data_IF_140969884195
#
_entry.id   IF_140969884195
#
_cell.length_a   1.000
_cell.length_b   1.000
_cell.length_c   1.000
_cell.angle_alpha   90.00
_cell.angle_beta   90.00
_cell.angle_gamma   90.00
#
_symmetry.space_group_name_H-M   'P 1'
#
loop_
_entity.id
_entity.type
_entity.pdbx_description
1 polymer ?
#
# COMPACT_ATOMS: atom_id res chain seq x y z
N UNK A 1 21.06 -19.03 -2.14
CA UNK A 1 19.90 -20.08 -1.98
C UNK A 1 19.38 -19.53 -0.46
N UNK A 2 19.63 -18.63 0.24
CA UNK A 2 18.71 -18.17 1.24
C UNK A 2 17.64 -17.67 0.87
N UNK A 3 18.17 -16.37 0.10
CA UNK A 3 17.11 -15.68 -0.74
C UNK A 3 16.55 -16.12 -1.86
N UNK A 4 16.03 -16.97 -2.30
CA UNK A 4 15.59 -17.46 -3.31
C UNK A 4 14.39 -18.72 -2.82
N UNK A 5 14.60 -19.11 -1.45
CA UNK A 5 13.23 -19.62 -0.21
C UNK A 5 12.04 -18.38 -0.37
N UNK A 6 10.91 -19.10 -0.22
CA UNK A 6 9.68 -18.20 -0.30
C UNK A 6 9.64 -17.41 1.10
N UNK A 7 9.20 -16.34 1.68
CA UNK A 7 9.05 -16.30 2.98
C UNK A 7 8.25 -16.79 3.67
N UNK A 8 6.96 -16.83 2.81
CA UNK A 8 6.01 -18.16 3.45
C UNK A 8 6.03 -19.40 2.40
N UNK A 9 6.54 -20.49 3.23
CA UNK A 9 7.07 -21.87 2.36
C UNK A 9 5.04 -22.22 1.90
N UNK A 10 4.65 -22.34 0.64
CA UNK A 10 3.49 -22.51 0.36
C UNK A 10 2.28 -23.28 0.78
N UNK A 11 3.33 -24.80 1.72
CA UNK A 11 3.00 -25.77 1.61
C UNK A 11 2.81 -25.92 3.18
N UNK A 12 3.28 -25.28 4.08
CA UNK A 12 3.64 -25.23 5.39
C UNK A 12 2.51 -24.52 5.58
N UNK A 13 2.39 -22.92 5.13
CA UNK A 13 1.25 -21.94 5.03
C UNK A 13 -0.20 -22.53 4.59
N UNK A 14 0.01 -23.32 3.84
CA UNK A 14 -1.27 -23.40 2.81
C UNK A 14 -1.72 -22.77 2.05
N UNK A 15 -0.68 -22.14 1.55
CA UNK A 15 -0.96 -21.52 -0.13
C UNK A 15 -1.78 -22.00 -0.71
N UNK A 16 -2.81 -21.18 -1.80
CA UNK A 16 -3.24 -21.58 -2.96
C UNK A 16 -2.39 -21.80 -3.88
N UNK A 17 -2.89 -22.23 -5.34
CA UNK A 17 -2.45 -22.10 -6.42
C UNK A 17 -1.86 -21.36 -6.81
N UNK A 18 -3.00 -20.36 -6.97
CA UNK A 18 -2.91 -18.53 -7.53
C UNK A 18 -2.02 -17.78 -6.66
N UNK A 19 -1.70 -17.93 -4.96
CA UNK A 19 -1.41 -17.52 -3.80
C UNK A 19 0.04 -17.87 -4.43
N UNK A 20 0.34 -19.33 -4.41
CA UNK A 20 1.72 -19.24 -4.89
C UNK A 20 2.11 -19.29 -5.91
N UNK A 21 1.70 -18.55 -7.18
CA UNK A 21 2.08 -18.43 -8.48
C UNK A 21 2.90 -17.20 -8.31
N UNK A 22 1.36 -15.92 -7.65
CA UNK A 22 1.47 -14.54 -7.39
C UNK A 22 2.87 -14.60 -6.89
N UNK A 23 2.93 -14.65 -5.88
CA UNK A 23 4.27 -14.73 -4.59
C UNK A 23 5.44 -15.10 -5.54
N UNK A 24 5.79 -16.17 -6.57
CA UNK A 24 6.70 -16.60 -7.01
C UNK A 24 7.39 -15.72 -7.75
N UNK A 25 6.29 -15.06 -8.85
CA UNK A 25 6.23 -14.43 -9.46
C UNK A 25 6.95 -12.86 -9.32
N UNK A 26 6.23 -12.37 -8.06
CA UNK A 26 6.82 -11.10 -7.70
C UNK A 26 7.72 -11.47 -7.02
N UNK A 27 8.35 -12.58 -6.37
CA UNK A 27 9.75 -13.09 -5.81
C UNK A 27 10.72 -12.93 -6.76
N UNK A 28 10.64 -13.64 -8.05
CA UNK A 28 11.35 -13.60 -8.41
C UNK A 28 11.53 -11.85 -9.44
N UNK A 29 10.63 -11.24 -10.09
CA UNK A 29 10.78 -9.75 -9.83
C UNK A 29 11.81 -9.40 -9.38
N UNK A 30 11.09 -9.06 -8.32
CA UNK A 30 11.91 -8.10 -6.99
C UNK A 30 13.51 -8.69 -6.58
N UNK A 31 13.78 -9.91 -6.86
CA UNK A 31 15.04 -10.44 -6.34
C UNK A 31 15.76 -9.90 -7.71
N UNK A 32 15.45 -10.25 -8.78
CA UNK A 32 16.21 -10.33 -9.91
C UNK A 32 16.79 -8.42 -10.46
N UNK A 33 15.59 -7.92 -10.28
CA UNK A 33 15.67 -6.32 -10.45
C UNK A 33 15.36 -5.26 -9.30
N UNK A 34 14.75 -5.30 -8.23
CA UNK A 34 14.67 -4.76 -6.99
C UNK A 34 15.67 -4.22 -6.45
N UNK A 35 16.28 -5.27 -5.87
CA UNK A 35 17.67 -5.24 -4.72
C UNK A 35 18.77 -4.76 -5.31
N UNK A 36 19.29 -5.27 -6.56
CA UNK A 36 20.17 -4.65 -7.25
C UNK A 36 19.96 -2.57 -7.05
N UNK A 37 18.73 -2.06 -7.36
CA UNK A 37 18.98 -0.46 -7.39
C UNK A 37 18.05 -0.28 -6.49
N UNK A 38 18.03 -1.22 -5.14
CA UNK A 38 17.48 -0.23 -3.81
C UNK A 38 18.22 0.36 -3.06
N UNK A 39 19.73 -0.06 -2.56
CA UNK A 39 20.83 1.28 -2.83
C UNK A 39 20.65 2.42 -3.25
N UNK A 40 20.71 2.86 -4.24
CA UNK A 40 20.63 3.52 -4.79
C UNK A 40 20.15 4.72 -5.17
N UNK A 41 18.46 4.25 -5.11
CA UNK A 41 17.55 4.83 -4.65
C UNK A 41 17.23 5.52 -3.28
N UNK A 42 17.97 4.75 -2.12
CA UNK A 42 17.99 5.07 -0.78
C UNK A 42 18.75 6.22 -0.81
N UNK A 43 20.07 6.13 -1.17
CA UNK A 43 21.06 6.64 -1.47
C UNK A 43 20.82 8.37 -1.98
N UNK A 44 20.34 7.94 -2.73
CA UNK A 44 19.94 9.52 -3.73
C UNK A 44 18.43 10.03 -3.51
N UNK A 45 17.76 9.71 -2.67
CA UNK A 45 16.29 9.54 -2.39
C UNK A 45 15.86 9.99 -3.78
N UNK A 46 15.57 8.80 -5.09
CA UNK A 46 15.23 9.10 -6.28
C UNK A 46 13.62 8.20 -6.05
N UNK A 47 12.70 8.27 -6.88
CA UNK A 47 11.71 7.25 -7.14
C UNK A 47 12.06 6.27 -7.98
N UNK A 48 11.38 5.00 -7.31
CA UNK A 48 11.92 3.27 -8.41
C UNK A 48 11.25 3.26 -9.66
N UNK A 49 11.06 4.48 -10.17
CA UNK A 49 10.60 4.67 -11.47
C UNK A 49 11.06 2.98 -12.31
N UNK A 50 11.85 2.19 -12.50
CA UNK A 50 12.13 1.37 -13.09
C UNK A 50 11.57 0.38 -12.41
N UNK A 51 11.25 0.29 -11.46
CA UNK A 51 10.47 -0.80 -10.74
C UNK A 51 9.13 -0.59 -10.99
N UNK A 52 8.41 0.53 -11.29
CA UNK A 52 7.17 0.39 -11.56
C UNK A 52 7.17 0.36 -13.02
N UNK A 53 7.93 0.20 -13.99
CA UNK A 53 7.49 -0.17 -14.88
C UNK A 53 8.15 -2.07 -15.07
N UNK A 54 8.61 -2.38 -14.79
CA UNK A 54 8.66 -3.90 -14.50
C UNK A 54 7.40 -4.27 -13.70
N UNK A 55 6.76 -3.59 -12.76
CA UNK A 55 5.65 -4.14 -12.08
C UNK A 55 4.07 -3.83 -12.68
N UNK A 56 4.42 -2.71 -13.96
CA UNK A 56 3.41 -2.83 -14.96
C UNK A 56 3.43 -3.80 -16.20
N UNK A 57 4.94 -3.91 -16.52
CA UNK A 57 4.76 -5.35 -17.49
C UNK A 57 5.08 -6.60 -17.13
N UNK A 58 4.91 -6.96 -15.81
CA UNK A 58 4.08 -8.24 -15.15
C UNK A 58 2.90 -8.01 -14.99
N UNK A 59 2.02 -6.86 -14.94
CA UNK A 59 0.78 -6.64 -14.50
C UNK A 59 0.63 -6.87 -13.17
N UNK A 60 1.50 -6.64 -12.07
CA UNK A 60 0.93 -6.96 -10.59
C UNK A 60 0.66 -4.95 -10.70
N UNK A 61 0.61 -3.93 -11.04
CA UNK A 61 0.22 -2.41 -10.73
C UNK A 61 -1.52 -3.31 -10.87
N UNK A 62 -1.80 -3.69 -11.74
CA UNK A 62 -3.22 -4.83 -11.52
C UNK A 62 -3.73 -5.27 -10.90
N UNK A 63 -2.78 -5.80 -9.84
CA UNK A 63 -2.78 -7.14 -8.55
C UNK A 63 -4.01 -7.10 -8.43
N UNK A 64 -4.78 -6.02 -7.48
CA UNK A 64 -6.02 -6.19 -6.96
C UNK A 64 -7.34 -5.55 -7.73
N UNK A 65 -7.06 -5.40 -9.58
CA UNK A 65 -8.35 -4.97 -10.34
C UNK A 65 -8.97 -6.34 -10.78
N UNK A 66 -9.88 -6.41 -10.30
CA UNK A 66 -10.88 -7.38 -11.37
C UNK A 66 -10.38 -8.42 -12.13
N UNK A 67 -10.51 -9.36 -12.79
CA UNK A 67 -10.36 -10.07 -13.72
C UNK A 67 -10.99 -10.23 -14.88
N UNK A 68 -12.72 -9.24 -14.40
CA UNK A 68 -13.40 -8.93 -15.48
C UNK A 68 -13.03 -7.93 -16.15
N UNK A 69 -11.94 -6.80 -15.35
CA UNK A 69 -11.50 -5.77 -16.14
C UNK A 69 -10.05 -5.74 -16.86
N UNK A 70 -9.76 -7.31 -17.01
CA UNK A 70 -7.96 -7.74 -16.81
C UNK A 70 -6.86 -7.69 -16.13
N UNK A 71 -7.42 -7.07 -14.71
CA UNK A 71 -6.53 -7.49 -13.55
C UNK A 71 -6.00 -8.97 -13.19
N UNK A 72 -5.25 -8.78 -11.99
CA UNK A 72 -5.13 -9.84 -11.25
C UNK A 72 -6.20 -10.87 -10.55
N UNK A 73 -7.12 -9.84 -9.85
CA UNK A 73 -8.19 -9.92 -9.19
C UNK A 73 -7.51 -10.33 -7.80
N UNK A 74 -6.83 -9.96 -7.12
CA UNK A 74 -6.63 -10.47 -5.73
C UNK A 74 -7.08 -9.91 -4.87
N UNK A 75 -7.35 -10.88 -3.98
CA UNK A 75 -7.99 -10.16 -2.43
C UNK A 75 -7.16 -9.54 -1.56
N UNK A 76 -7.81 -9.34 -0.15
CA UNK A 76 -6.52 -8.63 0.37
C UNK A 76 -5.43 -9.48 0.84
N UNK A 77 -5.39 -10.74 1.55
CA UNK A 77 -4.66 -11.65 1.98
C UNK A 77 -3.52 -12.29 0.30
N UNK A 78 -3.97 -12.50 -0.40
CA UNK A 78 -3.09 -12.68 -1.86
C UNK A 78 -2.34 -11.32 -2.06
N UNK A 79 -2.99 -9.96 -2.06
CA UNK A 79 -1.99 -8.74 -2.78
C UNK A 79 -1.08 -8.71 -1.10
N UNK A 80 -1.49 -8.69 0.14
CA UNK A 80 -0.34 -8.73 1.39
C UNK A 80 0.79 -9.87 1.45
N UNK A 81 0.74 -11.10 0.89
CA UNK A 81 1.55 -11.81 0.72
C UNK A 81 2.34 -11.80 -0.34
N UNK A 82 1.57 -11.18 -1.58
CA UNK A 82 2.99 -10.71 -2.98
C UNK A 82 3.71 -9.40 -2.92
N UNK A 83 2.87 -8.39 -1.96
CA UNK A 83 3.81 -7.01 -1.85
C UNK A 83 4.70 -7.44 -0.41
N UNK A 84 4.40 -8.08 0.38
CA UNK A 84 5.64 -8.89 1.31
C UNK A 84 6.98 -9.36 0.84
N UNK A 85 6.74 -9.98 -0.06
CA UNK A 85 8.16 -10.18 -1.01
C UNK A 85 8.82 -9.05 -1.92
N UNK A 86 8.23 -8.10 -2.21
CA UNK A 86 8.72 -6.56 -2.64
C UNK A 86 9.13 -6.02 -1.61
N UNK A 87 8.81 -6.25 -0.55
CA UNK A 87 9.47 -5.48 0.88
C UNK A 87 10.62 -5.88 1.24
N UNK A 88 10.92 -7.15 0.65
CA UNK A 88 12.15 -7.78 1.35
C UNK A 88 13.37 -7.30 -0.01
N UNK A 89 13.29 -6.88 -0.76
CA UNK A 89 13.80 -6.30 -1.74
C UNK A 89 14.08 -5.22 -2.14
N UNK A 90 13.24 -4.36 -1.91
CA UNK A 90 13.06 -2.53 -2.15
C UNK A 90 11.97 -2.02 -0.96
N UNK A 91 12.19 -1.82 0.14
CA UNK A 91 11.39 -1.24 0.80
C UNK A 91 10.35 -0.04 0.39
N UNK A 92 11.16 0.87 -0.33
CA UNK A 92 10.49 1.93 -0.73
C UNK A 92 9.55 2.05 -1.76
N UNK A 93 9.94 0.28 -2.87
CA UNK A 93 9.17 -0.11 -3.67
C UNK A 93 7.76 -0.65 -2.83
N UNK A 94 8.08 -1.39 -1.91
CA UNK A 94 6.72 -1.80 -1.55
C UNK A 94 6.02 -0.97 -1.04
N UNK A 95 6.68 -0.08 0.03
CA UNK A 95 5.27 1.07 0.39
C UNK A 95 4.59 1.67 -0.30
N UNK A 96 5.64 2.10 -1.29
CA UNK A 96 5.27 3.39 -2.55
C UNK A 96 4.05 2.25 -3.74
N UNK A 97 4.27 0.98 -3.63
CA UNK A 97 3.23 0.30 -4.42
C UNK A 97 2.30 0.28 -3.80
N UNK A 98 1.98 -0.18 -2.16
CA UNK A 98 1.26 -0.21 -1.42
C UNK A 98 0.18 0.59 -1.46
N UNK A 99 0.76 2.08 -1.56
CA UNK A 99 -0.45 3.50 -1.82
C UNK A 99 -1.16 3.53 -3.28
N UNK A 100 -0.43 2.71 -4.17
CA UNK A 100 -0.86 2.67 -5.59
C UNK A 100 -1.73 1.18 -5.40
N UNK A 101 -1.62 0.20 -5.06
CA UNK A 101 -2.56 -0.99 -5.24
C UNK A 101 -3.91 -0.69 -4.31
N UNK A 102 -3.20 -0.06 -2.53
CA UNK A 102 -5.12 0.36 -2.33
C UNK A 102 -5.95 1.04 -2.81
N UNK A 103 -5.34 2.08 -3.76
CA UNK A 103 -6.55 2.42 -4.61
C UNK A 103 -7.08 1.77 -5.06
N UNK A 104 -6.51 0.43 -5.98
CA UNK A 104 -7.41 -0.71 -6.73
C UNK A 104 -8.52 -1.52 -5.84
N UNK A 105 -7.44 -1.50 -4.80
CA UNK A 105 -8.22 -2.71 -3.84
C UNK A 105 -9.46 -2.09 -3.14
N UNK A 106 -8.93 -1.04 -2.65
CA UNK A 106 -10.57 0.15 -1.89
C UNK A 106 -11.58 0.42 -3.40
N UNK A 107 -11.17 0.18 -4.32
CA UNK A 107 -12.51 0.34 -5.54
C UNK A 107 -12.93 -1.25 -6.14
N UNK A 108 -12.00 -1.96 -5.60
CA UNK A 108 -12.13 -3.20 -6.29
C UNK A 108 -12.96 -4.21 -4.91
N UNK A 109 -11.86 -4.93 -4.62
CA UNK A 109 -12.93 -6.21 -3.80
C UNK A 109 -13.21 -5.46 -2.47
N UNK A 110 -12.78 -4.53 -1.64
CA UNK A 110 -13.21 -4.23 -0.61
C UNK A 110 -14.95 -3.62 -1.05
N UNK A 111 -15.43 -3.00 -2.30
CA UNK A 111 -15.84 -2.06 -2.48
C UNK A 111 -16.82 -3.00 -3.07
N UNK A 112 -16.66 -3.89 -3.84
CA UNK A 112 -17.69 -5.12 -3.98
C UNK A 112 -18.06 -5.89 -3.20
N UNK A 113 -17.71 -6.32 -1.60
CA UNK A 113 -17.98 -6.67 -0.80
C UNK A 113 -18.60 -5.37 0.32
N UNK A 114 -18.67 -4.42 -0.10
CA UNK A 114 -19.79 -3.42 0.41
C UNK A 114 -21.22 -3.37 0.48
N UNK A 115 -21.98 -3.51 1.01
CA UNK A 115 -23.49 -3.40 0.72
C UNK A 115 -23.77 -2.10 0.16
N UNK A 116 -24.31 -1.95 -1.22
CA UNK A 116 -24.41 -0.59 -1.90
C UNK A 116 -25.92 -1.00 -2.82
N UNK A 117 -27.15 -0.01 -2.94
CA UNK A 117 -28.04 0.07 -3.76
C UNK A 117 -27.72 -0.73 -5.34
N UNK A 118 -28.65 -1.01 -6.39
CA UNK A 118 -28.09 -1.50 -7.29
C UNK A 118 -27.85 -0.13 -8.70
N UNK A 119 -28.41 1.11 -7.91
CA UNK A 119 -27.78 1.87 -8.88
C UNK A 119 -26.44 2.86 -8.20
N UNK A 120 -26.21 2.36 -7.09
CA UNK A 120 -24.53 3.21 -6.71
C UNK A 120 -23.56 1.84 -7.24
N UNK A 121 -24.26 1.20 -7.38
CA UNK A 121 -23.55 -0.44 -7.78
C UNK A 121 -22.94 -0.01 -9.54
N UNK A 122 -24.07 0.04 -10.22
CA UNK A 122 -23.73 0.63 -11.69
C UNK A 122 -22.62 1.63 -12.22
N UNK A 123 -23.42 2.45 -11.23
CA UNK A 123 -22.20 4.55 -11.44
C UNK A 123 -20.75 3.48 -10.59
N UNK A 124 -20.54 2.83 -9.44
CA UNK A 124 -19.81 2.39 -9.48
C UNK A 124 -18.57 1.62 -10.30
N UNK A 125 -19.41 0.73 -11.45
CA UNK A 125 -18.55 -0.23 -11.98
C UNK A 125 -18.04 0.79 -13.49
N UNK A 126 -19.05 1.62 -13.87
CA UNK A 126 -18.96 2.86 -14.74
C UNK A 126 -17.70 3.28 -14.57
N UNK A 127 -17.71 4.08 -13.35
CA UNK A 127 -16.34 4.96 -12.85
C UNK A 127 -15.41 4.50 -12.83
N UNK A 128 -15.29 3.10 -11.93
CA UNK A 128 -14.10 2.39 -11.74
C UNK A 128 -12.91 1.71 -12.69
N UNK A 129 -14.02 0.65 -14.11
CA UNK A 129 -13.53 0.98 -15.46
C UNK A 129 -12.56 2.33 -16.09
N UNK A 130 -12.86 3.34 -16.14
CA UNK A 130 -12.26 4.39 -16.39
C UNK A 130 -10.83 4.14 -15.51
N UNK A 131 -10.43 4.22 -14.72
CA UNK A 131 -9.39 4.19 -13.73
C UNK A 131 -8.35 2.78 -13.86
N UNK A 132 -9.42 1.90 -14.06
CA UNK A 132 -8.45 0.30 -14.45
C UNK A 132 -7.74 0.77 -16.02
N UNK A 133 -8.77 0.99 -16.87
CA UNK A 133 -8.27 1.10 -18.23
C UNK A 133 -6.93 2.01 -17.60
N UNK A 134 -6.74 2.62 -17.37
CA UNK A 134 -5.56 3.86 -17.66
C UNK A 134 -4.41 2.96 -16.26
N UNK A 135 -4.62 2.19 -15.34
CA UNK A 135 -3.92 1.63 -14.90
C UNK A 135 -3.59 0.70 -16.11
N UNK A 136 -4.19 -0.24 -16.48
CA UNK A 136 -3.90 -1.11 -17.68
C UNK A 136 -2.95 -1.10 -18.44
N UNK A 137 -3.43 0.08 -19.34
CA UNK A 137 -3.32 0.38 -20.88
C UNK A 137 -1.99 1.42 -20.96
N UNK A 138 -2.12 2.40 -19.45
CA UNK A 138 -1.45 3.34 -19.65
C UNK A 138 -0.33 3.40 -18.77
N UNK A 139 -0.11 2.46 -17.79
CA UNK A 139 0.61 2.38 -16.67
C UNK A 139 0.30 3.45 -15.67
N UNK A 140 -0.71 4.18 -15.46
CA UNK A 140 -0.97 5.50 -14.68
C UNK A 140 -0.92 5.20 -13.20
N UNK A 141 -0.11 6.01 -12.41
CA UNK A 141 0.58 5.68 -10.87
C UNK A 141 -0.55 6.26 -10.44
N UNK A 142 -1.49 5.41 -9.28
CA UNK A 142 -2.02 6.20 -8.47
C UNK A 142 -1.36 6.62 -6.86
N UNK A 143 -1.56 7.83 -6.48
CA UNK A 143 -1.18 7.65 -5.06
C UNK A 143 -2.15 7.85 -3.65
N UNK A 144 -1.78 6.91 -2.11
CA UNK A 144 -2.95 7.71 -1.68
C UNK A 144 -2.74 8.56 -0.35
N UNK A 145 -2.53 9.88 -0.53
CA UNK A 145 -2.25 10.27 0.78
C UNK A 145 -3.34 11.07 1.70
N UNK A 146 -3.66 10.63 2.71
CA UNK A 146 -4.46 10.18 3.47
C UNK A 146 -4.40 11.01 4.68
N UNK A 147 -2.67 11.50 5.06
CA UNK A 147 -2.96 12.05 6.09
C UNK A 147 -2.70 13.51 6.07
N UNK A 148 -3.75 14.03 7.37
CA UNK A 148 -3.46 15.62 7.49
C UNK A 148 -2.71 15.99 8.43
N UNK A 149 -2.70 15.18 9.66
CA UNK A 149 -1.83 15.71 11.10
C UNK A 149 -3.41 15.47 11.80
N UNK A 150 -4.01 16.12 11.51
CA UNK A 150 -5.68 16.14 12.50
C UNK A 150 -6.26 15.21 12.93
N UNK A 151 -6.60 14.57 11.18
CA UNK A 151 -7.41 13.33 10.73
C UNK A 151 -6.58 12.20 9.75
N UNK A 152 -7.03 11.01 10.43
CA UNK A 152 -6.54 9.72 9.63
C UNK A 152 -7.80 9.01 8.77
N UNK A 153 -7.46 8.04 8.16
CA UNK A 153 -8.11 7.00 7.47
C UNK A 153 -9.15 6.32 8.60
N UNK A 154 -8.40 5.95 9.54
CA UNK A 154 -9.39 5.27 10.94
C UNK A 154 -9.60 6.10 11.91
N UNK A 155 -9.73 7.13 11.85
CA UNK A 155 -10.15 8.50 12.20
C UNK A 155 -11.38 8.67 12.58
N UNK A 156 -11.97 9.37 13.28
CA UNK A 156 -13.35 10.02 14.19
C UNK A 156 -13.86 11.26 13.44
N UNK A 157 -12.70 11.96 13.07
CA UNK A 157 -12.74 13.60 12.97
C UNK A 157 -13.07 13.36 11.28
N UNK A 158 -13.50 14.20 10.88
CA UNK A 158 -13.89 14.82 9.71
C UNK A 158 -12.53 15.22 9.19
N UNK A 159 -12.30 15.04 7.62
CA UNK A 159 -10.89 15.32 6.71
C UNK A 159 -10.57 17.28 6.92
N UNK A 160 -9.76 17.57 6.93
CA UNK A 160 -9.88 19.06 6.77
C UNK A 160 -9.87 19.44 5.33
N UNK A 161 -9.51 18.65 4.62
CA UNK A 161 -9.11 18.53 3.04
C UNK A 161 -11.03 18.31 2.49
N UNK A 162 -11.43 20.01 2.06
CA UNK A 162 -12.59 19.89 1.65
C UNK A 162 -12.76 19.83 0.03
N UNK A 163 -13.44 19.08 -0.01
CA UNK A 163 -14.46 19.26 -1.58
C UNK A 163 -16.14 19.81 -1.97
N UNK A 164 -16.01 21.13 -2.39
CA UNK A 164 -17.02 22.11 -2.35
C UNK A 164 -17.91 21.64 -3.75
N UNK A 165 -18.99 21.33 -3.28
CA UNK A 165 -20.12 20.84 -4.47
C UNK A 165 -20.12 21.57 -5.50
N UNK A 166 -19.55 21.47 -7.01
CA UNK A 166 -19.86 22.44 -8.16
C UNK A 166 -20.50 22.75 -9.30
N UNK A 167 -20.88 23.07 -9.89
CA UNK A 167 -21.18 22.22 -11.48
C UNK A 167 -20.58 21.05 -12.20
N UNK A 168 -20.68 19.88 -12.20
CA UNK A 168 -20.43 18.93 -13.15
C UNK A 168 -19.16 18.29 -12.13
N UNK A 169 -18.91 18.74 -10.85
CA UNK A 169 -17.71 18.56 -10.08
C UNK A 169 -17.76 19.02 -8.54
N UNK A 170 -16.46 19.00 -8.18
CA UNK A 170 -15.81 19.22 -6.62
C UNK A 170 -14.78 21.20 -7.16
N UNK A 171 -14.75 21.56 -5.94
CA UNK A 171 -13.39 22.47 -5.93
C UNK A 171 -12.89 21.83 -4.31
N UNK A 172 -11.73 21.36 -4.91
CA UNK A 172 -10.66 20.95 -3.56
C UNK A 172 -10.18 21.75 -3.08
N UNK A 173 -9.69 21.88 -1.71
CA UNK A 173 -8.92 22.72 -0.82
C UNK A 173 -8.45 22.13 -0.06
N UNK A 174 -7.52 21.83 0.25
CA UNK A 174 -6.69 21.10 1.61
C UNK A 174 -5.10 21.14 1.75
N UNK A 175 -4.76 20.63 2.36
CA UNK A 175 -3.22 20.00 2.56
C UNK A 175 -3.12 18.16 2.77
N UNK A 176 -2.54 17.57 2.28
CA UNK A 176 -2.29 16.18 2.74
C UNK A 176 -0.40 16.09 3.62
N UNK A 177 -0.01 15.35 4.06
CA UNK A 177 1.57 15.35 4.62
C UNK A 177 1.66 13.86 4.36
N UNK A 178 2.99 13.48 4.50
CA UNK A 178 3.22 12.06 4.02
C UNK A 178 2.72 11.90 2.89
N UNK A 179 2.57 12.74 1.79
CA UNK A 179 2.23 11.96 0.63
C UNK A 179 2.85 10.88 -0.53
N UNK A 180 3.38 10.74 0.11
CA UNK A 180 4.24 9.43 -0.51
C UNK A 180 4.10 9.64 -2.66
N UNK A 181 5.18 9.00 -3.10
CA UNK A 181 4.90 9.55 -4.54
C UNK A 181 4.35 10.67 -5.03
N UNK A 182 4.88 12.09 -4.13
CA UNK A 182 4.56 13.36 -4.59
C UNK A 182 5.79 13.37 -5.71
N UNK A 183 4.93 13.77 -6.92
CA UNK A 183 5.49 14.33 -8.33
C UNK A 183 6.02 13.31 -9.23
N UNK A 184 5.79 11.92 -8.77
CA UNK A 184 5.72 10.75 -9.43
C UNK A 184 4.22 10.27 -9.61
N UNK A 185 3.42 10.49 -8.84
CA UNK A 185 1.95 9.72 -9.34
C UNK A 185 1.22 10.22 -10.37
N UNK A 186 0.77 10.09 -10.99
CA UNK A 186 -0.60 10.54 -12.02
C UNK A 186 -1.71 10.72 -11.59
N UNK A 187 -2.49 10.39 -10.40
CA UNK A 187 -3.36 10.91 -9.67
C UNK A 187 -2.73 10.52 -8.39
N UNK A 188 -3.89 11.36 -6.92
CA UNK A 188 -4.07 11.64 -6.20
C UNK A 188 -4.93 11.11 -5.40
N UNK A 189 -5.26 9.36 -4.84
CA UNK A 189 -6.38 9.32 -4.34
C UNK A 189 -6.63 9.77 -3.26
N UNK A 190 -7.45 11.03 -3.21
CA UNK A 190 -7.46 12.10 -1.59
C UNK A 190 -8.72 11.77 -1.01
N UNK A 191 -8.72 11.37 0.37
CA UNK A 191 -9.97 11.76 0.91
C UNK A 191 -10.29 13.05 1.41
N UNK A 192 -11.27 13.36 1.18
CA UNK A 192 -11.92 14.61 1.59
C UNK A 192 -13.56 14.78 2.02
N UNK A 193 -13.67 15.80 3.02
CA UNK A 193 -14.93 16.05 3.54
C UNK A 193 -15.61 16.61 1.94
N UNK A 194 -17.00 16.19 2.03
CA UNK A 194 -17.81 16.46 0.74
C UNK A 194 -18.84 17.25 1.71
N UNK A 195 -18.83 19.25 0.74
CA UNK A 195 -19.88 19.91 1.32
C UNK A 195 -20.82 20.25 0.42
N UNK A 196 -21.62 20.76 0.37
CA UNK A 196 -22.65 21.45 -0.29
C UNK A 196 -22.34 22.73 -0.39
N UNK A 197 -21.60 23.86 0.34
CA UNK A 197 -20.95 24.61 0.53
C UNK A 197 -19.94 24.88 1.56
N UNK A 198 -19.56 26.27 1.96
CA UNK A 198 -18.45 26.09 2.35
C UNK A 198 -18.96 26.59 3.82
N UNK A 199 -19.81 27.00 4.08
CA UNK A 199 -20.97 26.96 5.28
C UNK A 199 -21.28 25.85 5.98
N UNK A 200 -20.74 24.66 4.83
CA UNK A 200 -21.90 23.24 5.68
C UNK A 200 -20.55 23.06 6.94
N UNK A 201 -21.05 22.49 7.86
CA UNK A 201 -20.65 21.24 9.03
C UNK A 201 -19.71 20.23 8.16
N UNK A 202 -18.70 20.16 8.42
CA UNK A 202 -18.17 19.09 8.14
C UNK A 202 -18.55 17.74 8.65
N UNK A 203 -19.02 16.22 8.57
CA UNK A 203 -19.48 15.04 8.81
C UNK A 203 -18.75 14.40 8.35
N UNK A 204 -17.89 13.55 9.33
CA UNK A 204 -17.17 12.20 8.34
C UNK A 204 -17.79 11.30 7.90
N UNK A 205 -18.70 11.09 7.81
CA UNK A 205 -19.98 9.93 6.69
C UNK A 205 -19.88 11.13 6.08
N UNK A 206 -19.43 12.04 5.29
CA UNK A 206 -19.79 12.74 4.02
C UNK A 206 -18.13 12.51 3.60
N UNK A 207 -17.31 11.70 3.94
CA UNK A 207 -16.03 11.11 3.13
C UNK A 207 -16.30 10.97 1.90
N UNK A 208 -15.44 11.50 0.86
CA UNK A 208 -15.63 10.74 -0.72
C UNK A 208 -13.94 10.46 -0.65
N UNK A 209 -14.23 9.32 -2.11
CA UNK A 209 -12.94 9.36 -2.29
C UNK A 209 -12.31 9.82 -3.34
N UNK A 210 -11.45 10.76 -4.03
CA UNK A 210 -11.46 11.44 -5.10
C UNK A 210 -10.13 10.92 -6.11
N UNK A 211 -10.18 10.42 -7.19
CA UNK A 211 -8.78 10.32 -7.96
C UNK A 211 -8.49 12.13 -8.72
N UNK A 212 -7.70 12.57 -7.76
CA UNK A 212 -7.01 14.12 -8.20
C UNK A 212 -5.85 14.06 -9.21
N UNK A 213 -5.92 14.47 -10.37
CA UNK A 213 -4.98 14.25 -11.42
C UNK A 213 -3.72 15.32 -11.06
N UNK A 214 -2.33 14.67 -11.10
CA UNK A 214 -1.21 15.67 -10.64
C UNK A 214 -0.87 16.61 -11.32
N UNK A 215 -1.41 16.47 -12.72
CA UNK A 215 -0.93 18.02 -13.12
C UNK A 215 -2.04 19.09 -13.17
N UNK A 216 -3.44 19.05 -12.81
CA UNK A 216 -4.33 19.62 -12.71
C UNK A 216 -4.08 21.17 -11.94
N UNK A 217 -4.55 22.60 -12.48
CA UNK A 217 -4.22 23.54 -11.61
C UNK A 217 -4.51 23.69 -10.15
N UNK A 218 -3.95 24.08 -9.77
CA UNK A 218 -3.76 24.08 -8.28
C UNK A 218 -3.24 23.33 -7.23
N UNK A 219 -2.90 22.01 -7.69
CA UNK A 219 -1.99 20.67 -7.18
C UNK A 219 -0.58 21.56 -7.46
N UNK A 220 0.05 21.38 -6.23
CA UNK A 220 1.54 21.54 -5.72
C UNK A 220 2.20 20.44 -4.64
N UNK A 221 3.36 20.34 -4.96
CA UNK A 221 4.57 19.29 -3.79
C UNK A 221 5.19 20.36 -3.49
N UNK A 222 5.11 20.74 -1.91
CA UNK A 222 6.41 21.47 -1.15
C UNK A 222 6.76 20.46 -0.15
N UNK A 223 7.60 20.81 0.42
CA UNK A 223 8.71 20.71 2.03
C UNK A 223 9.82 19.99 0.72
N UNK A 224 11.01 18.68 1.89
CA UNK A 224 11.85 18.32 1.38
C UNK A 224 11.49 16.80 1.73
N UNK A 225 12.16 15.91 1.16
CA UNK A 225 12.02 14.38 1.96
C UNK A 225 13.43 13.67 2.16
N UNK A 226 13.85 14.18 3.21
CA UNK A 226 15.04 13.62 3.89
C UNK A 226 15.18 12.54 5.06
N UNK A 227 14.57 11.72 5.40
CA UNK A 227 14.26 10.54 6.24
C UNK A 227 15.70 10.07 6.54
N UNK A 228 15.71 9.06 7.48
CA UNK A 228 16.56 8.41 7.84
C UNK A 228 16.83 6.90 7.23
N UNK A 229 15.57 6.45 6.66
CA UNK A 229 15.25 5.18 5.65
C UNK A 229 13.72 5.55 4.85
N UNK A 230 13.75 4.66 3.94
CA UNK A 230 12.32 4.60 3.03
C UNK A 230 12.51 6.21 2.04
N UNK A 231 14.08 6.48 1.60
CA UNK A 231 13.70 7.82 0.93
C UNK A 231 13.76 8.08 -0.29
N UNK A 232 13.66 6.88 -0.87
CA UNK A 232 12.66 6.78 -2.19
C UNK A 232 11.56 6.62 -2.55
N UNK A 233 10.62 6.71 -1.18
CA UNK A 233 9.51 6.87 -1.08
C UNK A 233 8.64 8.46 -1.48
N UNK A 234 9.89 9.26 -1.74
CA UNK A 234 9.23 10.50 -1.76
C UNK A 234 7.94 11.08 -1.03
N UNK A 235 7.82 11.16 -0.12
CA UNK A 235 6.52 11.26 0.83
C UNK A 235 6.37 12.72 1.33
N UNK A 236 6.58 13.67 0.69
CA UNK A 236 6.38 15.07 0.83
C UNK A 236 4.67 15.40 1.15
N UNK A 237 4.94 16.66 1.28
CA UNK A 237 3.55 17.74 1.66
C UNK A 237 2.58 17.86 -0.26
N UNK A 238 1.43 17.63 -0.12
CA UNK A 238 0.84 17.90 -1.09
C UNK A 238 -0.18 18.75 -0.65
N UNK A 239 -0.13 20.08 -1.62
CA UNK A 239 -1.25 20.97 -1.21
C UNK A 239 -2.55 21.19 -2.59
N UNK A 240 -3.73 21.32 -1.96
CA UNK A 240 -4.75 21.50 -3.25
C UNK A 240 -5.48 22.69 -3.14
N UNK A 241 -5.38 23.72 -4.02
CA UNK A 241 -5.74 25.18 -4.17
C UNK A 241 -7.09 25.22 -5.63
N UNK A 242 -7.97 25.25 -5.19
CA UNK A 242 -9.16 25.31 -5.94
C UNK A 242 -8.98 23.99 -6.98
N UNK A 243 -8.81 23.33 -6.78
CA UNK A 243 -8.75 22.40 -7.88
C UNK A 243 -10.17 21.53 -8.21
N UNK A 244 -10.10 22.21 -9.11
CA UNK A 244 -11.91 21.34 -9.65
C UNK A 244 -11.32 20.16 -10.67
N UNK A 245 -12.16 19.29 -9.49
CA UNK A 245 -12.19 17.51 -9.95
C UNK A 245 -13.79 16.98 -10.37
N UNK A 246 -13.92 16.89 -11.54
CA UNK A 246 -15.21 16.04 -12.19
C UNK A 246 -15.78 14.99 -11.43
N UNK A 247 -17.15 14.80 -11.50
CA UNK A 247 -17.78 14.08 -10.82
C UNK A 247 -16.88 12.86 -11.16
N UNK A 248 -16.90 12.02 -12.50
CA UNK A 248 -16.23 11.21 -13.05
C UNK A 248 -14.97 10.66 -12.77
N UNK A 249 -14.06 11.55 -12.14
CA UNK A 249 -12.71 11.31 -11.00
C UNK A 249 -13.19 10.32 -9.42
N UNK A 250 -14.43 10.58 -8.91
CA UNK A 250 -14.35 9.63 -7.98
C UNK A 250 -14.16 8.09 -8.36
N UNK A 251 -13.32 7.74 -6.83
CA UNK A 251 -13.37 6.03 -7.10
C UNK A 251 -13.93 5.62 -5.99
N UNK A 252 -15.12 5.91 -5.36
CA UNK A 252 -15.92 5.32 -4.92
C UNK A 252 -17.27 5.94 -4.94
N UNK A 253 -18.86 5.37 -5.61
CA UNK A 253 -19.80 6.64 -4.91
C UNK A 253 -19.71 7.23 -3.34
N UNK A 254 -20.52 8.21 -3.76
CA UNK A 254 -20.17 9.00 -2.30
C UNK A 254 -21.16 8.23 -1.28
N UNK A 255 -20.61 8.21 -0.03
CA UNK A 255 -20.91 7.57 1.10
C UNK A 255 -20.38 5.77 1.53
N UNK A 256 -19.90 5.68 0.28
CA UNK A 256 -19.19 4.00 0.13
C UNK A 256 -17.97 3.98 0.56
N UNK A 257 -17.45 5.05 0.62
CA UNK A 257 -15.87 4.56 1.25
C UNK A 257 -15.82 4.83 2.72
N UNK A 258 -17.18 5.68 3.92
CA UNK A 258 -17.43 5.48 5.47
C UNK A 258 -18.02 4.13 5.40
N UNK A 259 -18.71 3.89 4.44
CA UNK A 259 -19.39 2.20 5.17
C UNK A 259 -17.93 1.12 5.16
N UNK A 260 -17.61 1.36 4.00
CA UNK A 260 -16.19 0.41 3.44
C UNK A 260 -15.46 0.34 4.92
N UNK A 261 -15.13 1.61 5.27
CA UNK A 261 -13.67 1.85 6.49
C UNK A 261 -14.65 0.99 8.10
N UNK A 262 -16.00 0.84 8.09
CA UNK A 262 -16.49 0.17 8.98
C UNK A 262 -16.77 -0.95 8.86
N UNK A 263 -16.82 -1.45 7.47
CA UNK A 263 -17.39 -2.82 7.67
C UNK A 263 -15.72 -3.77 7.20
N UNK A 264 -14.25 -2.80 7.29
CA UNK A 264 -13.03 -3.73 6.50
C UNK A 264 -12.13 -2.99 7.66
N UNK A 265 -11.85 -3.53 8.70
CA UNK A 265 -11.00 -2.46 9.54
C UNK A 265 -9.21 -3.38 9.63
N UNK A 266 -9.35 -4.45 8.71
CA UNK A 266 -8.37 -5.03 8.45
C UNK A 266 -7.58 -4.20 7.10
N UNK A 267 -8.32 -3.64 6.71
CA UNK A 267 -7.81 -2.63 5.53
C UNK A 267 -6.72 -1.46 5.82
N UNK A 268 -6.49 -1.43 7.35
CA UNK A 268 -5.54 -0.45 7.72
C UNK A 268 -4.17 -1.03 8.35
N UNK A 269 -4.07 -2.60 8.13
CA UNK A 269 -2.67 -3.34 7.88
C UNK A 269 -1.95 -3.56 6.64
N UNK A 270 -2.56 -2.74 5.69
CA UNK A 270 -1.79 -3.11 4.51
C UNK A 270 -0.39 -2.26 4.34
N UNK A 271 -0.10 -1.39 5.19
CA UNK A 271 1.57 -1.03 5.21
C UNK A 271 2.15 -2.26 6.00
N UNK A 272 1.30 -3.38 6.51
CA UNK A 272 2.33 -4.24 7.24
C UNK A 272 2.71 -5.16 6.06
N UNK A 273 2.78 -5.60 4.93
CA UNK A 273 3.06 -6.41 3.90
C UNK A 273 5.09 -5.82 3.59
N UNK A 274 5.07 -4.15 3.63
CA UNK A 274 6.20 -4.00 3.36
C UNK A 274 7.37 -3.46 4.38
N UNK A 275 6.86 -3.78 5.53
CA UNK A 275 7.57 -3.74 7.06
C UNK A 275 8.00 -5.51 7.52
N UNK A 276 6.80 -5.85 7.08
CA UNK A 276 7.18 -7.83 6.95
C UNK A 276 8.58 -8.38 6.03
N UNK A 277 8.56 -7.52 5.36
CA UNK A 277 9.33 -8.23 3.96
C UNK A 277 10.65 -7.32 4.75
N UNK A 278 10.68 -6.17 4.92
CA UNK A 278 11.90 -5.17 5.07
C UNK A 278 12.14 -6.41 6.51
N UNK A 279 11.80 -6.84 7.69
CA UNK A 279 12.08 -7.44 8.67
C UNK A 279 12.88 -9.24 8.00
N UNK A 280 12.48 -9.54 6.88
CA UNK A 280 13.15 -10.54 6.67
C UNK A 280 13.70 -10.29 6.00
N UNK A 281 14.56 -9.08 4.62
CA UNK A 281 15.17 -9.05 4.25
C UNK A 281 16.30 -8.53 5.61
N UNK A 282 16.73 -7.78 6.56
CA UNK A 282 17.00 -7.68 7.80
C UNK A 282 17.71 -8.76 8.15
N UNK A 283 17.07 -9.89 8.55
CA UNK A 283 17.64 -10.88 9.43
C UNK A 283 17.92 -11.69 8.28
N UNK A 284 18.01 -11.77 6.71
CA UNK A 284 19.00 -12.71 5.72
C UNK A 284 20.20 -12.09 5.45
N UNK A 285 20.38 -10.42 5.51
CA UNK A 285 21.00 -10.16 5.53
C UNK A 285 21.97 -10.61 6.63
N UNK A 286 21.96 -10.30 7.84
CA UNK A 286 22.67 -11.13 8.95
C UNK A 286 22.74 -12.44 8.83
N UNK A 287 22.23 -13.12 8.23
CA UNK A 287 22.38 -14.25 8.10
C UNK A 287 23.85 -14.61 7.10
N UNK A 288 23.75 -13.73 6.21
CA UNK A 288 24.97 -13.52 4.81
C UNK A 288 25.96 -12.82 5.55
N UNK A 289 25.39 -12.18 6.35
CA UNK A 289 27.20 -11.33 6.81
C UNK A 289 27.38 -12.04 7.50
N UNK A 290 27.15 -12.94 8.61
CA UNK A 290 27.93 -14.03 9.51
C UNK A 290 28.55 -15.32 8.97
N UNK A 291 27.77 -15.44 7.90
CA UNK A 291 28.54 -16.57 6.58
C UNK A 291 29.79 -15.96 6.12
N UNK A 292 29.94 -14.74 5.37
CA UNK A 292 30.63 -14.45 5.22
C UNK A 292 31.03 -14.22 3.66
N UNK A 293 29.34 -13.96 3.46
CA UNK A 293 28.83 -14.20 2.28
C UNK A 293 28.56 -12.80 1.38
N UNK A 294 28.82 -12.00 2.33
CA UNK A 294 28.84 -10.54 1.55
C UNK A 294 30.12 -9.77 1.19
N UNK A 295 29.63 -9.16 -0.16
CA UNK A 295 31.23 -7.95 0.00
C UNK A 295 31.90 -7.20 0.84
N UNK A 296 32.94 -7.84 0.75
CA UNK A 296 34.42 -6.96 1.49
C UNK A 296 33.99 -7.75 3.23
N UNK A 297 33.16 -8.87 3.18
CA UNK A 297 33.17 -9.58 4.33
C UNK A 297 34.70 -10.11 5.31
N UNK A 298 35.05 -9.61 6.35
CA UNK A 298 35.81 -10.33 6.56
C UNK A 298 36.28 -11.57 6.72
N UNK A 299 37.28 -12.66 6.42
CA UNK A 299 37.50 -14.13 6.91
C UNK A 299 37.26 -15.00 8.08
N UNK A 300 37.35 -13.47 8.95
CA UNK A 300 36.97 -14.13 10.52
C UNK A 300 35.46 -15.15 10.39
N UNK A 301 35.13 -16.55 11.06
CA UNK A 301 34.16 -16.79 11.39
C UNK A 301 33.34 -16.18 12.03
N UNK A 302 32.63 -15.15 12.08
CA UNK A 302 31.57 -14.46 13.16
C UNK A 302 30.58 -15.35 13.96
N UNK A 303 29.89 -16.08 12.66
CA UNK A 303 29.14 -17.16 13.25
C UNK A 303 29.02 -18.30 14.19
N UNK A 304 30.78 -18.60 14.26
CA UNK A 304 30.68 -19.45 15.30
C UNK A 304 31.03 -18.76 17.20
N UNK A 305 31.10 -17.54 17.27
CA UNK A 305 30.50 -16.66 18.37
C UNK A 305 28.96 -16.58 19.33
N UNK A 306 29.62 -17.52 20.30
CA UNK A 306 28.23 -17.45 21.03
C UNK A 306 27.08 -16.92 21.21
N UNK A 307 27.45 -15.53 21.20
CA UNK A 307 26.79 -14.25 21.57
C UNK A 307 26.20 -13.79 19.85
N UNK A 308 26.78 -14.14 18.83
CA UNK A 308 26.38 -14.16 17.71
C UNK A 308 24.92 -15.40 17.44
N UNK A 309 25.32 -16.17 17.93
CA UNK A 309 24.09 -17.51 17.61
C UNK A 309 22.70 -16.99 18.32
N UNK A 310 23.13 -16.76 19.30
CA UNK A 310 21.66 -16.06 20.27
C UNK A 310 20.84 -14.96 19.65
N UNK A 311 21.63 -14.03 19.06
CA UNK A 311 21.19 -12.48 18.67
C UNK A 311 20.13 -13.47 17.63
N UNK A 312 20.97 -14.22 16.68
CA UNK A 312 20.18 -14.76 15.51
C UNK A 312 18.88 -15.46 15.50
N UNK A 313 19.18 -16.19 16.93
CA UNK A 313 18.28 -17.35 17.67
C UNK A 313 16.87 -16.05 17.98
N UNK A 314 17.00 -15.61 18.65
CA UNK A 314 16.45 -14.28 18.80
C UNK A 314 15.23 -13.60 18.03
N UNK A 315 16.06 -13.18 16.51
CA UNK A 315 15.77 -12.53 15.91
C UNK A 315 14.75 -13.51 14.87
N UNK A 316 15.12 -14.66 14.71
CA UNK A 316 14.52 -15.77 13.96
C UNK A 316 13.21 -16.04 14.90
N UNK A 317 13.16 -16.16 16.43
CA UNK A 317 11.92 -16.35 17.30
C UNK A 317 10.70 -15.19 16.83
N UNK A 318 11.24 -14.01 17.06
CA UNK A 318 10.50 -13.19 16.97
C UNK A 318 9.93 -12.87 15.79
N UNK A 319 10.53 -13.16 14.50
CA UNK A 319 10.13 -12.93 13.20
C UNK A 319 9.16 -13.75 13.07
N UNK A 320 9.37 -15.49 13.43
CA UNK A 320 8.36 -16.37 13.34
C UNK A 320 6.70 -16.19 14.17
N UNK A 321 7.19 -15.50 15.41
CA UNK A 321 6.03 -15.01 16.00
C UNK A 321 5.09 -13.91 15.16
N UNK A 322 5.85 -13.17 14.85
CA UNK A 322 5.35 -12.02 14.00
C UNK A 322 4.58 -12.63 12.71
N UNK A 323 4.97 -13.50 11.94
CA UNK A 323 4.62 -14.51 10.96
C UNK A 323 3.79 -15.02 11.27
N UNK A 324 3.55 -15.79 12.25
CA UNK A 324 2.40 -16.53 12.03
C UNK A 324 0.87 -15.35 13.00
N UNK A 325 1.39 -14.54 14.05
CA UNK A 325 0.15 -13.87 14.27
C UNK A 325 -0.66 -12.55 13.28
N UNK A 326 0.65 -12.45 12.21
CA UNK A 326 0.35 -11.63 10.99
C UNK A 326 -0.43 -12.26 9.98
N UNK A 327 0.35 -13.51 9.73
CA UNK A 327 -0.46 -14.35 8.28
C UNK A 327 -2.24 -14.75 8.89
N UNK A 328 -2.21 -15.15 10.35
CA UNK A 328 -3.66 -15.55 10.32
C UNK A 328 -4.21 -14.23 10.55
N UNK A 329 -3.68 -12.59 10.83
CA UNK A 329 -4.72 -12.14 10.72
C UNK A 329 -5.16 -11.75 9.70
N UNK A 330 -4.25 -11.65 8.08
CA UNK A 330 -4.51 -11.48 7.20
C UNK A 330 -5.66 -12.67 6.13
N UNK A 331 -5.36 -13.89 6.91
CA UNK A 331 -5.88 -15.76 6.45
C UNK A 331 -7.66 -15.07 7.59
N UNK A 332 -7.52 -14.22 8.20
CA UNK A 332 -8.98 -14.13 8.46
C UNK A 332 -10.07 -13.06 8.52
N UNK A 333 -9.23 -11.50 7.73
CA UNK A 333 -9.70 -10.89 7.05
C UNK A 333 -11.17 -10.53 6.89
N UNK A 334 -12.27 -10.21 6.83
CA UNK A 334 -13.68 -10.31 6.16
C UNK A 334 -14.18 -8.98 6.66
N UNK A 335 -15.59 -8.93 6.19
CA UNK A 335 -16.14 -7.92 6.10
C UNK A 335 -16.69 -8.24 7.56
N UNK A 336 -17.25 -7.08 8.50
CA UNK A 336 -17.71 -7.47 9.95
C UNK A 336 -16.98 -8.23 10.91
N UNK A 337 -15.72 -8.09 10.73
CA UNK A 337 -15.11 -9.03 12.04
C UNK A 337 -15.43 -9.18 13.72
N UNK A 338 -14.96 -10.25 13.97
CA UNK A 338 -15.74 -10.29 15.21
C UNK A 338 -14.32 -8.83 16.27
N UNK A 339 -14.56 -8.83 17.61
CA UNK A 339 -13.56 -8.19 18.52
C UNK A 339 -12.53 -8.73 18.41
N UNK A 340 -12.42 -9.74 18.54
CA UNK A 340 -11.02 -10.53 18.31
C UNK A 340 -10.40 -10.71 17.95
N UNK A 341 -11.04 -10.62 16.03
CA UNK A 341 -10.06 -10.54 14.86
C UNK A 341 -9.33 -8.92 14.68
N UNK A 342 -10.49 -8.35 15.42
CA UNK A 342 -9.75 -6.63 15.42
C UNK A 342 -8.99 -6.32 16.48
N UNK A 343 -8.70 -7.03 17.20
CA UNK A 343 -7.87 -7.01 18.23
C UNK A 343 -6.28 -7.27 17.73
N UNK A 344 -6.49 -8.54 17.31
CA UNK A 344 -5.60 -9.35 16.74
C UNK A 344 -5.07 -9.00 15.14
N UNK A 345 -5.65 -8.03 14.36
CA UNK A 345 -5.35 -7.43 13.41
C UNK A 345 -4.47 -5.86 13.92
N UNK A 346 -4.85 -5.34 15.20
CA UNK A 346 -3.63 -4.44 15.59
C UNK A 346 -2.81 -4.73 16.28
N UNK A 347 -2.68 -6.14 16.88
CA UNK A 347 -1.43 -6.71 17.11
C UNK A 347 -0.66 -7.00 16.55
N UNK A 348 -1.19 -7.78 15.69
CA UNK A 348 -0.25 -8.29 13.94
C UNK A 348 0.26 -6.31 13.35
N UNK A 349 -0.26 -5.64 13.58
CA UNK A 349 0.12 -4.48 13.07
C UNK A 349 1.30 -3.89 13.81
N UNK A 350 1.30 -3.41 15.13
CA UNK A 350 1.75 -3.82 16.24
C UNK A 350 3.34 -4.54 16.20
N UNK A 351 3.55 -5.91 16.23
CA UNK A 351 4.71 -6.56 16.15
C UNK A 351 5.42 -6.89 14.80
N UNK A 352 4.50 -6.01 13.91
CA UNK A 352 4.99 -5.79 12.47
C UNK A 352 6.04 -4.82 12.48
N UNK A 353 5.66 -3.73 13.13
CA UNK A 353 6.30 -2.34 12.98
C UNK A 353 7.29 -2.12 14.40
N UNK A 354 7.64 -3.42 14.77
CA UNK A 354 8.59 -2.95 16.51
C UNK A 354 9.62 -3.83 15.96
#
# INVERSE_FOLDING_TARGET
MVYDAPMFDPDEWGLTGEQKQLCAETRNLASKNFLSRSAEYDKNAYFPSENYKDLHQANLMAICIPKIYGGRGADLKTYMLAAAEIGRYCGATALTFNMHVSSCLWTGFLADNTEMDKKKRQEHHSIRENHYNRILNEGSIYAQPFSEGNASAAGHKAFATKAVITDGGWVVNGKKIFASLSGHADYYGALCTELENENSKPKRSNTIYLAVPSKSKGVSVEGEWDPLGMRGTISRNLIFKDVYIPFEEQLMPRGIYYKAVKTWPHMFMTLTPSYMGIAQAAYDFTIRYLRGEQPGASPIKRRMFPTKQLTVAEMKIILEQTKAIWFQSISEAKPNPTKEQVMRAWAAQYSVME
#
